data_IF_664017332078
#
_entry.id   IF_664017332078
#
_cell.length_a   1.000
_cell.length_b   1.000
_cell.length_c   1.000
_cell.angle_alpha   90.00
_cell.angle_beta   90.00
_cell.angle_gamma   90.00
#
_symmetry.space_group_name_H-M   'P 1'
#
loop_
_entity.id
_entity.type
_entity.pdbx_description
1 polymer ?
#
# COMPACT_ATOMS: atom_id res chain seq x y z
N UNK A 1 10.30 5.33 -18.99
CA UNK A 1 10.05 6.64 -19.81
C UNK A 1 8.98 6.64 -21.34
N UNK A 2 9.92 5.23 -22.34
CA UNK A 2 9.13 4.79 -23.25
C UNK A 2 7.80 4.53 -23.80
N UNK A 3 7.37 3.36 -22.63
CA UNK A 3 6.10 2.44 -22.34
C UNK A 3 5.10 4.02 -22.00
N UNK A 4 5.61 4.83 -21.17
CA UNK A 4 4.56 6.00 -21.03
C UNK A 4 4.09 6.60 -22.21
N UNK A 5 4.83 6.68 -23.12
CA UNK A 5 4.21 7.62 -24.05
C UNK A 5 3.50 6.92 -25.22
N UNK A 6 3.11 5.73 -24.52
CA UNK A 6 2.05 4.32 -25.49
C UNK A 6 0.49 5.15 -25.19
N UNK A 7 0.63 5.75 -23.87
CA UNK A 7 -0.87 6.08 -23.68
C UNK A 7 -1.98 4.85 -22.57
N UNK A 8 -0.44 3.82 -22.45
CA UNK A 8 -1.15 3.28 -21.55
C UNK A 8 -0.92 3.01 -20.11
N UNK A 9 -1.70 2.36 -19.09
CA UNK A 9 -0.93 2.46 -17.64
C UNK A 9 -0.06 1.56 -17.40
N UNK A 10 1.43 2.04 -16.89
CA UNK A 10 2.76 1.96 -16.49
C UNK A 10 2.36 1.52 -14.78
N UNK A 11 2.39 0.58 -14.64
CA UNK A 11 2.50 0.16 -12.88
C UNK A 11 3.97 -0.32 -11.80
N UNK A 12 4.18 0.06 -11.60
CA UNK A 12 5.52 -0.99 -10.87
C UNK A 12 5.19 -1.60 -9.69
N UNK A 13 6.09 -2.58 -9.48
CA UNK A 13 5.47 -3.70 -8.08
C UNK A 13 7.27 -4.36 -7.97
N UNK A 14 6.78 -4.64 -6.85
CA UNK A 14 8.50 -5.07 -6.22
C UNK A 14 9.41 -3.98 -6.29
N UNK A 15 9.14 -2.72 -5.66
CA UNK A 15 10.71 -2.13 -5.67
C UNK A 15 10.90 -1.88 -4.25
N UNK A 16 12.36 -1.75 -4.78
CA UNK A 16 13.09 -2.76 -3.23
C UNK A 16 13.97 -0.78 -3.05
N UNK A 17 13.53 -0.41 -2.19
CA UNK A 17 14.04 1.29 -1.20
C UNK A 17 15.22 1.76 -1.85
N UNK A 18 15.77 1.37 -2.19
CA UNK A 18 17.40 1.87 -3.13
C UNK A 18 16.73 3.76 -3.49
N UNK A 19 18.60 4.27 -3.49
CA UNK A 19 18.15 6.03 -3.88
C UNK A 19 17.30 6.35 -5.02
N UNK A 20 17.70 5.47 -5.92
CA UNK A 20 17.15 5.87 -7.69
C UNK A 20 15.61 5.71 -7.63
N UNK A 21 14.52 5.31 -6.81
CA UNK A 21 13.27 5.36 -6.60
C UNK A 21 12.96 6.88 -6.74
N UNK A 22 13.57 7.58 -6.08
CA UNK A 22 13.67 9.21 -6.30
C UNK A 22 13.77 9.52 -7.93
N UNK A 23 14.21 8.68 -8.54
CA UNK A 23 14.43 9.34 -9.90
C UNK A 23 12.86 9.22 -10.64
N UNK A 24 12.34 8.48 -10.47
CA UNK A 24 11.03 7.97 -10.63
C UNK A 24 9.37 8.35 -10.12
N UNK A 25 9.93 9.14 -8.75
CA UNK A 25 8.69 10.22 -8.08
C UNK A 25 8.64 11.51 -9.42
N UNK A 26 9.08 11.83 -10.18
CA UNK A 26 8.63 12.85 -11.15
C UNK A 26 8.00 12.23 -12.54
N UNK A 27 8.38 11.36 -12.91
CA UNK A 27 7.88 10.74 -13.99
C UNK A 27 6.40 10.26 -13.76
N UNK A 28 5.98 9.82 -12.26
CA UNK A 28 4.39 9.42 -11.35
C UNK A 28 3.90 10.47 -11.46
N UNK A 29 4.06 12.26 -11.03
CA UNK A 29 4.13 13.27 -10.82
C UNK A 29 3.43 13.53 -12.45
N UNK A 30 4.55 13.33 -13.70
CA UNK A 30 4.19 13.64 -15.35
C UNK A 30 3.43 13.15 -15.45
N UNK A 31 2.47 11.79 -14.84
CA UNK A 31 1.44 11.15 -15.47
C UNK A 31 2.16 9.68 -16.25
N UNK A 32 3.44 9.86 -16.82
CA UNK A 32 4.45 8.97 -17.23
C UNK A 32 3.92 7.69 -16.83
N UNK A 33 4.19 7.34 -15.81
CA UNK A 33 4.53 6.04 -15.27
C UNK A 33 2.92 6.34 -13.85
N UNK A 34 1.96 5.32 -13.50
CA UNK A 34 0.93 5.00 -12.66
C UNK A 34 1.78 5.82 -11.08
N UNK A 35 0.87 6.79 -10.04
CA UNK A 35 1.25 7.01 -9.27
C UNK A 35 1.46 5.97 -8.16
N UNK A 36 2.09 5.14 -7.69
CA UNK A 36 2.02 3.86 -7.20
C UNK A 36 3.45 3.37 -6.77
N UNK A 37 3.65 2.88 -5.68
CA UNK A 37 4.60 2.30 -5.56
C UNK A 37 4.30 1.32 -4.30
N UNK A 38 5.26 -0.37 -4.72
CA UNK A 38 5.25 -1.28 -3.92
C UNK A 38 6.18 -1.52 -3.10
N UNK A 39 6.34 -0.80 -2.09
CA UNK A 39 7.83 -1.19 -1.32
C UNK A 39 7.63 -2.17 -0.11
N UNK A 40 8.53 -3.32 0.20
CA UNK A 40 8.07 -3.89 1.16
C UNK A 40 8.83 -3.41 2.43
N UNK A 41 8.45 -2.50 3.24
CA UNK A 41 9.52 -1.94 4.32
C UNK A 41 9.91 -2.82 5.44
N UNK A 42 8.81 -3.39 5.77
CA UNK A 42 9.04 -5.14 6.46
C UNK A 42 8.59 -4.11 8.20
N UNK A 43 9.66 -3.69 8.62
CA UNK A 43 9.05 -2.73 9.61
C UNK A 43 9.45 -1.65 9.92
N UNK A 44 9.48 -0.90 11.38
CA UNK A 44 9.82 0.66 11.11
C UNK A 44 11.10 0.71 12.56
N UNK A 45 10.96 -0.57 13.36
CA UNK A 45 11.96 -0.33 14.75
C UNK A 45 13.42 -0.57 13.63
N UNK A 46 14.52 0.51 13.87
CA UNK A 46 15.56 0.27 13.32
C UNK A 46 16.24 -0.72 14.19
N UNK A 47 16.19 -1.57 15.30
CA UNK A 47 16.74 -2.78 16.36
C UNK A 47 15.81 -3.85 15.14
N UNK A 48 14.69 -4.05 15.24
CA UNK A 48 13.62 -5.20 14.23
C UNK A 48 13.98 -5.03 12.70
N UNK A 49 14.74 -3.87 12.17
CA UNK A 49 15.21 -3.98 11.00
C UNK A 49 16.66 -4.36 10.73
N UNK A 50 17.87 -4.10 11.34
CA UNK A 50 18.74 -4.55 11.96
C UNK A 50 19.36 -5.70 11.52
N UNK A 51 17.84 -6.67 12.68
CA UNK A 51 17.74 -7.84 13.02
C UNK A 51 17.35 -8.65 11.45
N UNK A 52 16.97 -8.40 10.86
CA UNK A 52 16.44 -8.59 9.56
C UNK A 52 17.19 -8.09 8.23
N UNK A 53 18.35 -7.82 8.82
CA UNK A 53 19.62 -7.36 7.67
C UNK A 53 18.99 -6.16 6.82
N UNK A 54 18.00 -5.44 7.11
CA UNK A 54 17.37 -4.18 6.49
C UNK A 54 18.92 -3.38 6.80
N UNK A 55 18.87 -2.37 5.75
CA UNK A 55 19.65 -1.41 5.96
C UNK A 55 19.13 -0.50 6.79
N UNK A 56 19.60 -0.01 8.16
CA UNK A 56 19.04 0.63 8.82
C UNK A 56 18.83 2.20 8.71
N UNK A 57 17.31 2.51 8.23
CA UNK A 57 16.91 3.57 7.59
C UNK A 57 15.67 3.98 7.71
N UNK A 58 14.87 3.98 8.84
CA UNK A 58 13.48 4.07 9.57
C UNK A 58 13.73 5.75 9.48
N UNK A 59 14.36 5.99 9.89
CA UNK A 59 14.17 7.70 10.44
C UNK A 59 13.95 8.30 8.62
N UNK A 60 15.31 7.91 7.92
CA UNK A 60 15.25 8.06 6.40
C UNK A 60 14.49 7.89 5.73
N UNK A 61 13.25 7.18 6.20
CA UNK A 61 11.74 6.41 5.49
C UNK A 61 10.84 7.13 5.09
N UNK A 62 10.33 7.98 6.72
CA UNK A 62 9.40 8.68 6.61
C UNK A 62 9.79 10.21 5.97
N UNK A 63 11.23 10.73 5.97
CA UNK A 63 11.46 11.68 5.21
C UNK A 63 11.56 12.12 3.62
N UNK A 64 11.38 10.63 3.39
CA UNK A 64 11.50 10.23 1.97
C UNK A 64 10.07 9.64 1.24
N UNK A 65 9.20 9.31 2.05
CA UNK A 65 7.78 9.41 1.95
C UNK A 65 7.26 10.32 1.59
N UNK A 66 7.39 11.59 2.72
CA UNK A 66 7.37 12.98 2.58
C UNK A 66 7.87 13.56 1.44
N UNK A 67 9.19 13.44 1.45
CA UNK A 67 9.64 14.32 -0.14
C UNK A 67 8.93 14.05 -1.18
N UNK A 68 8.67 12.12 -1.38
CA UNK A 68 8.47 11.81 -2.53
C UNK A 68 6.72 12.14 -2.64
N UNK A 69 5.93 12.54 -1.81
CA UNK A 69 4.86 13.16 -1.73
C UNK A 69 4.37 14.43 -2.06
N UNK A 70 5.88 15.17 -2.01
CA UNK A 70 5.65 16.62 -2.09
C UNK A 70 6.07 16.62 -3.57
N UNK A 71 6.35 15.81 -4.15
CA UNK A 71 6.94 15.99 -5.83
C UNK A 71 5.85 15.43 -6.04
N UNK A 72 5.03 14.16 -6.10
CA UNK A 72 3.66 13.36 -6.12
C UNK A 72 2.05 13.30 -5.18
N UNK A 73 2.02 14.51 -4.88
CA UNK A 73 1.10 14.50 -3.54
C UNK A 73 -0.14 13.18 -3.93
N UNK A 74 -0.22 12.55 -5.20
CA UNK A 74 -1.03 11.86 -5.37
C UNK A 74 -0.76 10.33 -5.41
N UNK A 75 0.32 10.06 -4.65
CA UNK A 75 1.43 8.95 -4.84
C UNK A 75 0.55 8.17 -3.72
N UNK A 76 0.30 6.98 -3.91
CA UNK A 76 -0.05 5.86 -3.54
C UNK A 76 0.47 5.12 -2.75
N UNK A 77 1.20 4.48 -1.89
CA UNK A 77 2.24 3.60 -1.53
C UNK A 77 1.57 2.52 -0.62
N UNK A 78 2.09 1.24 -0.98
CA UNK A 78 1.71 -0.10 -0.77
C UNK A 78 3.27 -0.77 -0.44
N UNK A 79 2.77 -1.53 1.09
CA UNK A 79 4.11 -1.95 1.61
C UNK A 79 3.04 -3.50 2.54
N UNK A 80 4.19 -4.36 2.79
CA UNK A 80 4.23 -5.65 3.71
C UNK A 80 5.08 -5.38 4.76
N UNK A 81 4.41 -5.50 5.79
CA UNK A 81 4.96 -5.68 7.57
C UNK A 81 4.74 -7.16 7.94
N UNK A 82 5.95 -7.36 8.73
CA UNK A 82 6.26 -8.87 9.83
C UNK A 82 6.37 -7.95 10.64
N UNK A 83 5.24 -8.76 11.79
CA UNK A 83 5.28 -8.66 13.55
C UNK A 83 5.53 -9.16 13.63
N UNK A 84 6.16 -10.18 15.25
CA UNK A 84 6.57 -10.96 16.24
C UNK A 84 7.75 -11.56 16.21
N UNK A 85 8.40 -10.83 15.03
CA UNK A 85 10.33 -11.23 14.70
C UNK A 85 10.87 -11.31 16.41
N UNK A 86 11.99 -12.11 16.13
CA UNK A 86 12.53 -12.62 17.43
C UNK A 86 13.27 -11.54 17.81
N UNK A 87 13.15 -11.28 18.62
CA UNK A 87 13.51 -10.23 19.47
C UNK A 87 12.74 -8.78 19.53
N UNK A 88 11.89 -9.05 19.24
CA UNK A 88 10.57 -7.66 18.76
C UNK A 88 9.74 -7.50 20.19
N UNK A 89 10.37 -5.95 20.89
CA UNK A 89 9.93 -5.41 22.43
C UNK A 89 8.20 -4.89 21.64
N UNK A 90 7.85 -4.39 23.16
CA UNK A 90 6.75 -3.71 22.63
C UNK A 90 7.09 -2.34 22.45
N UNK A 91 8.05 -1.76 22.76
CA UNK A 91 8.38 -0.68 22.58
C UNK A 91 8.69 -0.20 20.88
N UNK A 92 9.02 -1.57 20.24
CA UNK A 92 9.35 -1.64 18.68
C UNK A 92 8.28 -1.59 18.15
N UNK A 93 7.06 -2.11 18.58
CA UNK A 93 5.53 -2.31 18.17
C UNK A 93 4.65 -1.17 18.15
N UNK A 94 4.98 -0.94 19.47
CA UNK A 94 4.43 1.03 19.53
C UNK A 94 5.20 1.43 18.96
N UNK A 95 6.32 2.17 18.71
CA UNK A 95 7.18 2.39 17.29
C UNK A 95 6.40 2.21 15.29
N UNK A 96 6.09 0.75 15.35
CA UNK A 96 5.55 0.23 14.16
C UNK A 96 4.37 1.28 14.02
N UNK A 97 3.43 1.44 15.09
CA UNK A 97 1.87 1.80 14.89
C UNK A 97 2.10 3.40 14.71
N UNK A 98 2.54 4.20 15.41
CA UNK A 98 3.16 5.64 15.32
C UNK A 98 3.93 5.82 14.13
N UNK A 99 4.50 4.65 13.62
CA UNK A 99 5.11 5.03 12.48
C UNK A 99 3.98 5.20 11.35
N UNK A 100 3.56 4.36 11.41
CA UNK A 100 1.94 4.01 9.95
C UNK A 100 1.09 5.26 10.69
N UNK A 101 0.89 5.78 11.50
CA UNK A 101 0.33 7.00 11.25
C UNK A 101 0.56 8.12 10.28
N UNK A 102 2.03 8.42 11.14
CA UNK A 102 2.66 9.71 10.31
C UNK A 102 2.97 8.94 8.83
N UNK A 103 3.47 8.01 8.57
CA UNK A 103 3.49 7.48 7.11
C UNK A 103 2.24 7.26 6.32
N UNK A 104 1.33 7.28 6.62
CA UNK A 104 0.05 7.13 5.93
C UNK A 104 -0.44 6.00 4.86
N UNK A 105 0.53 5.42 5.32
CA UNK A 105 0.30 4.00 3.89
C UNK A 105 -0.84 3.56 3.66
N UNK A 106 -1.05 3.84 2.14
CA UNK A 106 -2.17 3.93 1.42
C UNK A 106 -2.90 2.01 1.52
N UNK A 107 -2.03 1.21 1.23
CA UNK A 107 -2.30 -0.16 1.74
C UNK A 107 -1.11 -0.78 1.99
N UNK A 108 -1.26 -1.86 3.36
CA UNK A 108 -0.43 -2.54 3.97
C UNK A 108 -0.71 -3.89 4.19
N UNK A 109 -0.19 -4.86 3.79
CA UNK A 109 -0.29 -6.28 4.68
C UNK A 109 0.58 -6.14 5.59
N UNK A 110 0.09 -6.93 6.32
CA UNK A 110 0.59 -7.50 7.55
C UNK A 110 0.86 -9.11 8.04
N UNK A 111 1.97 -9.95 8.19
CA UNK A 111 2.06 -10.80 8.52
C UNK A 111 3.05 -11.27 9.64
N UNK A 112 2.30 -12.76 10.80
CA UNK A 112 3.22 -12.80 11.93
C UNK A 112 4.49 -13.51 11.40
N UNK A 113 5.63 -12.82 12.34
CA UNK A 113 6.74 -13.93 11.85
C UNK A 113 6.59 -15.06 12.10
N UNK A 114 6.74 -16.07 11.28
CA UNK A 114 7.01 -18.06 10.98
C UNK A 114 8.41 -17.95 10.40
N UNK A 115 8.86 -19.02 11.96
CA UNK A 115 10.51 -19.58 11.33
C UNK A 115 10.02 -20.38 10.39
N UNK A 116 11.23 -20.07 8.75
CA UNK A 116 11.33 -21.12 7.66
C UNK A 116 12.51 -21.86 8.37
N UNK A 117 12.61 -23.12 7.58
CA UNK A 117 13.88 -24.10 7.68
C UNK A 117 14.72 -23.69 6.88
N UNK A 118 16.23 -23.25 7.58
CA UNK A 118 16.91 -22.41 6.87
C UNK A 118 17.36 -21.44 6.47
N UNK A 119 16.26 -20.54 7.29
CA UNK A 119 16.41 -18.85 7.63
C UNK A 119 17.60 -18.37 8.22
N UNK A 120 18.04 -17.34 8.15
CA UNK A 120 19.40 -16.71 8.71
C UNK A 120 18.82 -16.28 10.31
N UNK A 121 17.10 -16.07 10.10
CA UNK A 121 16.55 -15.36 11.42
C UNK A 121 16.49 -16.63 12.02
N UNK A 122 16.71 -17.69 12.20
CA UNK A 122 16.81 -18.36 13.06
C UNK A 122 17.83 -18.51 13.98
N UNK A 123 19.03 -18.50 13.41
CA UNK A 123 20.49 -18.08 13.85
C UNK A 123 21.47 -17.06 14.64
N UNK A 124 19.90 -16.38 14.68
CA UNK A 124 20.35 -14.99 15.61
C UNK A 124 20.37 -15.21 17.29
N UNK A 125 20.10 -16.22 17.54
CA UNK A 125 20.01 -16.04 19.05
C UNK A 125 19.16 -15.65 19.75
N UNK A 126 18.19 -14.68 19.28
CA UNK A 126 17.44 -14.06 19.76
C UNK A 126 15.93 -14.23 20.22
N UNK A 127 15.22 -14.26 21.60
CA UNK A 127 13.98 -14.78 21.88
C UNK A 127 12.85 -15.24 20.96
N UNK A 128 12.59 -16.21 21.09
CA UNK A 128 11.60 -15.99 20.14
C UNK A 128 9.98 -15.03 20.47
N UNK A 129 9.27 -14.57 20.21
CA UNK A 129 7.81 -14.02 20.49
C UNK A 129 6.55 -15.09 20.51
N UNK A 130 6.32 -14.93 21.72
CA UNK A 130 5.05 -15.69 21.98
C UNK A 130 4.04 -15.80 21.09
N UNK A 131 3.18 -16.84 20.82
CA UNK A 131 2.34 -16.56 19.27
C UNK A 131 1.26 -15.76 19.60
N UNK A 132 0.73 -15.69 20.90
CA UNK A 132 -0.26 -15.24 21.61
C UNK A 132 -0.32 -13.70 21.19
N UNK A 133 1.22 -13.39 21.04
CA UNK A 133 1.57 -11.41 21.54
C UNK A 133 2.11 -11.44 19.51
N UNK A 134 2.08 -12.66 19.10
CA UNK A 134 2.29 -12.28 17.41
C UNK A 134 0.69 -11.90 16.95
N UNK A 135 -0.04 -12.75 17.43
CA UNK A 135 -1.67 -12.70 17.23
C UNK A 135 -2.67 -10.96 17.65
N UNK A 136 -2.45 -11.09 18.70
CA UNK A 136 -2.11 -9.55 19.37
C UNK A 136 -1.21 -8.67 18.58
N UNK A 137 -0.56 -8.57 18.34
CA UNK A 137 0.24 -7.27 17.60
C UNK A 137 -0.26 -7.52 16.05
N UNK A 138 -0.50 -8.38 15.30
CA UNK A 138 -1.38 -8.92 14.13
C UNK A 138 -2.62 -7.99 14.64
N UNK A 139 -3.38 -8.11 15.53
CA UNK A 139 -4.94 -7.94 15.23
C UNK A 139 -4.29 -6.11 15.36
N UNK A 140 -3.95 -5.54 16.27
CA UNK A 140 -3.31 -4.26 16.27
C UNK A 140 -2.97 -3.19 15.61
N UNK A 141 -2.14 -4.08 14.49
CA UNK A 141 -1.76 -3.40 13.18
C UNK A 141 -2.77 -2.98 11.92
N UNK A 142 -3.41 -4.50 12.33
CA UNK A 142 -4.70 -4.67 10.93
C UNK A 142 -5.42 -3.71 11.36
N UNK A 143 -6.26 -3.17 12.59
CA UNK A 143 -7.09 -2.28 13.32
C UNK A 143 -6.26 -1.15 13.13
N UNK A 144 -5.20 -0.77 13.24
CA UNK A 144 -4.60 0.77 13.08
C UNK A 144 -4.59 0.73 11.50
N UNK A 145 -4.17 -0.03 10.61
CA UNK A 145 -3.95 0.14 9.32
C UNK A 145 -5.69 0.66 8.64
N UNK A 146 -6.59 -0.36 9.11
CA UNK A 146 -7.87 -0.27 8.64
C UNK A 146 -8.32 1.51 8.75
N UNK A 147 -7.82 1.93 9.49
CA UNK A 147 -8.50 3.34 9.98
C UNK A 147 -7.91 4.11 8.85
N UNK A 148 -6.43 4.13 8.95
CA UNK A 148 -6.05 4.79 7.84
C UNK A 148 -6.22 4.31 6.67
N UNK A 149 -6.29 3.47 6.60
CA UNK A 149 -6.75 3.35 5.08
C UNK A 149 -8.37 3.95 4.36
N UNK A 150 -9.43 3.98 5.51
CA UNK A 150 -10.44 4.07 5.45
C UNK A 150 -10.38 5.86 5.54
N UNK A 151 -9.48 6.68 6.07
CA UNK A 151 -9.32 7.81 6.09
C UNK A 151 -8.95 8.25 4.84
N UNK A 152 -7.97 7.59 3.94
CA UNK A 152 -7.52 8.07 2.56
C UNK A 152 -8.56 7.44 1.67
N UNK A 153 -8.81 6.80 1.84
CA UNK A 153 -10.37 6.44 0.64
C UNK A 153 -11.29 7.50 1.05
N UNK A 154 -11.80 7.71 2.05
CA UNK A 154 -12.85 9.01 2.54
C UNK A 154 -12.58 10.29 1.51
N UNK A 155 -11.33 10.63 1.35
CA UNK A 155 -11.02 11.71 0.98
C UNK A 155 -11.10 11.72 -0.78
N UNK A 156 -11.46 10.23 -1.27
CA UNK A 156 -11.90 10.56 -3.00
C UNK A 156 -13.42 10.14 -3.21
N UNK A 157 -14.30 10.44 -1.79
CA UNK A 157 -15.48 10.63 -1.80
C UNK A 157 -16.03 12.33 -2.53
N UNK A 158 -16.90 12.08 -3.35
CA UNK A 158 -17.12 13.37 -4.08
C UNK A 158 -16.33 13.86 -5.47
N UNK A 159 -15.30 13.07 -5.20
CA UNK A 159 -13.88 13.18 -6.88
C UNK A 159 -14.73 12.36 -7.93
N UNK A 160 -14.33 12.90 -9.34
CA UNK A 160 -14.51 11.91 -9.97
C UNK A 160 -12.99 11.33 -10.79
N UNK A 161 -13.13 9.94 -10.87
CA UNK A 161 -11.89 9.31 -10.81
C UNK A 161 -11.96 8.75 -12.29
N UNK A 162 -10.65 8.54 -13.04
CA UNK A 162 -10.67 6.80 -14.46
C UNK A 162 -10.53 5.98 -13.07
N UNK A 163 -11.32 5.07 -13.56
CA UNK A 163 -11.70 3.52 -13.50
C UNK A 163 -11.56 2.37 -14.65
N UNK A 164 -10.54 1.98 -14.78
CA UNK A 164 -10.23 0.67 -15.41
C UNK A 164 -11.27 -0.11 -14.93
N UNK A 165 -12.20 -1.10 -15.77
CA UNK A 165 -13.40 -1.61 -15.98
C UNK A 165 -12.55 -3.30 -16.08
N UNK A 166 -12.49 -3.89 -15.03
CA UNK A 166 -12.32 -5.34 -15.14
C UNK A 166 -13.12 -6.29 -15.39
N UNK A 167 -14.15 -6.08 -14.93
CA UNK A 167 -15.69 -7.20 -14.90
C UNK A 167 -16.86 -6.12 -14.56
N UNK A 168 -17.70 -6.46 -15.49
CA UNK A 168 -18.95 -5.87 -15.63
C UNK A 168 -20.03 -6.93 -16.31
N UNK A 169 -21.48 -6.13 -15.66
CA UNK A 169 -22.56 -7.16 -15.55
C UNK A 169 -23.84 -6.52 -15.66
N UNK A 170 -24.30 -6.30 -16.91
CA UNK A 170 -25.63 -5.48 -17.51
C UNK A 170 -24.88 -4.07 -16.70
N UNK A 171 -25.72 -3.03 -15.85
CA UNK A 171 -25.85 -1.87 -15.34
C UNK A 171 -24.83 -1.50 -14.21
N UNK A 172 -24.02 -3.21 -13.71
CA UNK A 172 -23.09 -2.79 -12.70
C UNK A 172 -21.85 -3.28 -13.04
N UNK A 173 -20.46 -2.99 -12.25
CA UNK A 173 -19.42 -3.02 -12.97
C UNK A 173 -18.50 -3.34 -11.73
N UNK A 174 -17.30 -4.20 -12.24
CA UNK A 174 -16.05 -4.02 -10.92
C UNK A 174 -14.86 -3.26 -11.69
N UNK A 175 -14.08 -2.23 -11.27
CA UNK A 175 -12.96 -1.81 -11.80
C UNK A 175 -11.81 -0.92 -10.65
N UNK A 176 -10.84 -0.69 -10.99
CA UNK A 176 -9.91 -0.22 -10.33
C UNK A 176 -9.46 1.43 -10.74
N UNK A 177 -8.95 2.14 -9.64
CA UNK A 177 -7.79 3.47 -10.18
C UNK A 177 -6.91 3.06 -10.26
N UNK A 178 -6.22 4.31 -10.99
CA UNK A 178 -4.86 4.44 -10.79
C UNK A 178 -3.80 4.13 -9.55
N UNK A 179 -4.38 4.11 -8.23
CA UNK A 179 -3.63 4.14 -7.34
C UNK A 179 -3.99 2.49 -6.77
N UNK A 180 -4.61 1.73 -7.75
CA UNK A 180 -4.76 -0.24 -6.90
C UNK A 180 -4.45 -1.16 -8.05
N UNK A 181 -3.51 -2.31 -7.34
CA UNK A 181 -3.26 -2.71 -7.90
C UNK A 181 -4.26 -4.37 -8.73
N UNK A 182 -4.12 -4.89 -9.56
CA UNK A 182 -4.93 -5.98 -9.24
C UNK A 182 -5.06 -7.00 -8.84
N UNK A 183 -6.48 -7.78 -7.89
CA UNK A 183 -6.40 -8.87 -7.02
C UNK A 183 -5.93 -8.46 -6.03
N UNK A 184 -5.32 -7.70 -5.83
CA UNK A 184 -4.44 -7.48 -4.04
C UNK A 184 -4.47 -6.31 -3.40
N UNK A 185 -5.26 -5.13 -4.32
CA UNK A 185 -5.90 -4.08 -3.72
C UNK A 185 -7.49 -3.74 -4.04
N UNK A 186 -7.84 -2.99 -3.27
CA UNK A 186 -9.05 -2.41 -3.14
C UNK A 186 -9.95 -2.64 -4.83
N UNK A 187 -10.95 -2.50 -5.22
CA UNK A 187 -11.85 -1.87 -5.93
C UNK A 187 -12.68 -1.28 -6.09
N UNK A 188 -13.19 -0.69 -6.95
CA UNK A 188 -14.28 0.11 -7.32
C UNK A 188 -15.70 -0.49 -7.77
N UNK A 189 -17.07 -0.62 -7.12
CA UNK A 189 -17.75 -0.82 -7.51
C UNK A 189 -18.74 0.30 -8.06
N UNK A 190 -18.95 -0.26 -9.39
CA UNK A 190 -19.27 1.47 -9.98
C UNK A 190 -21.30 0.82 -10.41
N UNK A 191 -21.89 1.63 -10.54
CA UNK A 191 -23.23 1.40 -10.98
C UNK A 191 -23.28 2.68 -11.68
N UNK A 192 -24.02 2.37 -13.65
CA UNK A 192 -24.12 2.82 -14.84
C UNK A 192 -25.78 2.12 -15.31
N UNK A 193 -25.97 3.55 -15.77
CA UNK A 193 -26.99 3.50 -16.86
C UNK A 193 -26.99 2.89 -18.69
N UNK A 194 -26.20 2.30 -18.76
CA UNK A 194 -25.21 1.70 -19.89
C UNK A 194 -24.84 0.92 -19.14
N UNK A 195 -24.70 -0.58 -20.23
CA UNK A 195 -23.49 -1.42 -19.82
C UNK A 195 -22.47 -0.81 -20.87
N UNK A 196 -21.35 -1.70 -19.73
CA UNK A 196 -20.08 -1.50 -19.25
C UNK A 196 -19.23 -2.14 -20.07
N UNK A 197 -18.34 -2.61 -20.25
CA UNK A 197 -17.26 -3.57 -21.10
C UNK A 197 -15.65 -3.36 -20.00
N UNK A 198 -15.80 -4.55 -19.72
CA UNK A 198 -13.82 -4.69 -19.58
C UNK A 198 -13.43 -3.92 -20.38
N UNK A 199 -11.80 -3.59 -19.45
CA UNK A 199 -10.67 -3.03 -20.44
C UNK A 199 -11.38 -1.49 -20.47
N UNK A 200 -12.85 -1.05 -21.16
CA UNK A 200 -12.90 0.32 -20.85
C UNK A 200 -12.80 0.82 -19.76
N UNK A 201 -11.75 2.30 -19.65
CA UNK A 201 -11.64 3.38 -18.57
C UNK A 201 -12.93 4.44 -18.63
N UNK A 202 -13.72 4.20 -17.76
CA UNK A 202 -14.62 5.40 -17.34
C UNK A 202 -14.61 6.54 -16.25
N UNK A 203 -15.13 7.41 -16.62
CA UNK A 203 -15.36 8.63 -15.48
C UNK A 203 -16.15 8.24 -14.80
N UNK A 204 -15.95 7.94 -13.00
CA UNK A 204 -16.80 7.17 -11.77
C UNK A 204 -16.58 8.60 -10.92
N UNK A 205 -17.89 8.63 -10.99
CA UNK A 205 -18.22 9.72 -9.36
C UNK A 205 -18.08 8.64 -8.43
N UNK A 206 -17.38 9.13 -7.11
CA UNK A 206 -17.33 8.20 -5.74
C UNK A 206 -18.11 8.49 -5.06
N UNK A 207 -19.31 8.01 -4.79
CA UNK A 207 -20.48 8.30 -4.28
C UNK A 207 -20.37 7.74 -1.78
N UNK A 208 -19.50 7.13 -2.08
CA UNK A 208 -19.02 6.78 -0.72
C UNK A 208 -17.69 5.44 -0.97
N UNK A 209 -17.31 5.57 0.35
CA UNK A 209 -16.09 4.45 0.55
C UNK A 209 -16.19 3.91 1.95
N UNK A 210 -15.58 2.63 1.95
CA UNK A 210 -15.21 1.95 3.24
C UNK A 210 -13.76 1.46 3.43
N UNK A 211 -13.42 0.88 4.13
CA UNK A 211 -12.14 0.76 4.48
C UNK A 211 -10.85 0.34 3.21
N UNK A 212 -11.55 -0.48 2.28
CA UNK A 212 -10.48 -0.77 1.60
C UNK A 212 -11.74 -0.55 -0.86
N UNK A 213 -12.68 -0.63 -0.47
CA UNK A 213 -12.96 -0.50 -1.71
C UNK A 213 -14.02 1.06 -1.75
N UNK A 214 -14.03 1.51 -3.14
CA UNK A 214 -15.05 2.21 -3.64
C UNK A 214 -16.15 2.44 -4.11
N UNK A 215 -17.19 3.07 -3.90
CA UNK A 215 -18.43 2.98 -4.64
C UNK A 215 -18.68 3.91 -5.48
N UNK A 216 -19.20 4.07 -6.33
CA UNK A 216 -19.46 5.29 -7.24
C UNK A 216 -20.63 4.81 -8.60
N UNK A 217 -20.62 5.77 -9.07
CA UNK A 217 -21.93 5.96 -10.50
C UNK A 217 -20.77 5.99 -11.80
N UNK A 218 -20.73 5.70 -12.74
CA UNK A 218 -20.20 5.90 -13.98
C UNK A 218 -21.09 7.22 -14.78
N UNK A 219 -20.14 8.55 -14.91
CA UNK A 219 -20.83 9.54 -15.03
C UNK A 219 -20.24 10.32 -16.69
#
# INVERSE_FOLDING_TARGET
EELGKLGVWVRMHYIYPYPHVADVIPLMAEGKILPYLDIPFQHASPQVLKNMRRPAHGEKTLDRIRGWREICPDLAIRSTFIVGFPGETDDDFEMLLDWLDEAKIDRAGCFKYEPVRGARSNDLGLEQVPQEIKEARWHRFMQRQQKISATQLARKIGKRLPVLIDEAHDTSAKGRTKYDAPEIDGSVHIQSRRPLRAGDVVTVKIDRADAYDLYGSAV
#
